data_IF_544418667868
#
_entry.id   IF_544418667868
#
_cell.length_a   1.000
_cell.length_b   1.000
_cell.length_c   1.000
_cell.angle_alpha   90.00
_cell.angle_beta   90.00
_cell.angle_gamma   90.00
#
_symmetry.space_group_name_H-M   'P 1'
#
loop_
_entity.id
_entity.type
_entity.pdbx_description
1 polymer ?
#
# COMPACT_ATOMS: atom_id res chain seq x y z
N UNK A 1 18.70 -49.47 13.31
CA UNK A 1 19.14 -48.23 12.31
C UNK A 1 18.14 -46.98 11.92
N UNK A 2 18.67 -46.09 11.68
CA UNK A 2 17.67 -44.16 11.90
C UNK A 2 17.90 -43.39 12.95
N UNK A 3 18.66 -42.41 12.91
CA UNK A 3 18.80 -42.06 13.54
C UNK A 3 17.87 -40.77 13.16
N UNK A 4 17.46 -39.29 14.01
CA UNK A 4 17.16 -38.18 13.24
C UNK A 4 17.20 -37.10 14.63
N UNK A 5 18.00 -36.38 15.11
CA UNK A 5 17.93 -35.19 15.36
C UNK A 5 17.48 -34.33 16.75
N UNK A 6 18.38 -34.28 17.93
CA UNK A 6 18.12 -33.28 18.93
C UNK A 6 18.15 -32.02 18.53
N UNK A 7 16.77 -31.21 18.69
CA UNK A 7 16.50 -29.62 18.64
C UNK A 7 17.07 -29.50 20.27
N UNK A 8 17.78 -29.25 20.67
CA UNK A 8 18.15 -28.61 22.07
C UNK A 8 17.87 -27.19 22.04
N UNK A 9 17.08 -26.29 22.67
CA UNK A 9 16.45 -25.50 23.53
C UNK A 9 16.96 -25.43 24.57
N UNK A 10 17.87 -23.65 23.71
CA UNK A 10 18.82 -22.84 24.35
C UNK A 10 18.31 -21.31 24.87
N UNK A 11 17.45 -21.16 25.59
CA UNK A 11 17.03 -20.04 26.11
C UNK A 11 18.25 -19.24 27.21
N UNK A 12 18.79 -18.41 26.60
CA UNK A 12 19.58 -17.89 28.10
C UNK A 12 19.62 -16.26 27.09
N UNK A 13 19.56 -15.26 27.26
CA UNK A 13 19.09 -14.41 28.97
C UNK A 13 20.81 -14.45 29.96
N UNK A 14 21.10 -13.51 29.80
CA UNK A 14 20.75 -11.74 29.99
C UNK A 14 21.90 -11.39 30.30
N UNK A 15 21.53 -9.97 29.57
CA UNK A 15 22.54 -8.87 30.35
C UNK A 15 22.41 -8.04 29.52
N UNK A 16 21.50 -7.10 30.57
CA UNK A 16 21.15 -5.80 30.16
C UNK A 16 23.06 -4.69 29.92
N UNK A 17 22.88 -3.78 29.16
CA UNK A 17 23.37 -2.54 29.11
C UNK A 17 22.45 -1.34 28.84
N UNK A 18 21.93 -0.44 30.13
CA UNK A 18 20.75 0.49 29.84
C UNK A 18 21.73 1.50 29.69
N UNK A 19 21.36 2.83 29.54
CA UNK A 19 22.07 4.09 29.28
C UNK A 19 22.95 4.48 29.04
N UNK A 20 23.19 5.84 28.07
CA UNK A 20 22.76 6.46 28.29
C UNK A 20 23.28 8.06 27.89
N UNK A 21 23.52 8.77 27.27
CA UNK A 21 24.68 9.90 26.56
C UNK A 21 24.15 11.03 27.31
N UNK A 22 25.39 11.04 28.51
CA UNK A 22 25.26 12.11 29.29
C UNK A 22 26.58 12.70 29.29
N UNK A 23 26.70 13.51 28.70
CA UNK A 23 27.87 15.19 28.76
C UNK A 23 28.42 15.19 29.85
N UNK A 24 30.20 15.00 29.74
CA UNK A 24 31.64 16.36 30.39
C UNK A 24 31.37 15.39 32.33
N UNK A 25 33.00 15.65 32.15
CA UNK A 25 34.01 15.68 33.00
C UNK A 25 34.23 14.34 33.54
N UNK A 26 35.61 14.11 33.64
CA UNK A 26 36.88 13.76 34.78
C UNK A 26 36.76 12.52 34.89
N UNK A 27 38.59 12.38 34.51
CA UNK A 27 39.82 12.00 35.37
C UNK A 27 39.81 10.50 35.46
N UNK A 28 40.82 9.88 34.56
CA UNK A 28 41.88 8.84 34.78
C UNK A 28 41.68 7.23 34.56
N UNK A 29 42.63 6.42 33.65
CA UNK A 29 43.97 6.53 33.72
C UNK A 29 44.40 5.73 32.79
N UNK A 30 44.87 5.60 31.43
CA UNK A 30 45.38 4.67 30.65
C UNK A 30 44.78 3.44 29.82
N UNK A 31 45.13 2.99 28.44
CA UNK A 31 46.11 2.98 27.91
C UNK A 31 45.96 2.77 26.78
N UNK A 32 46.44 3.59 25.49
CA UNK A 32 46.97 2.84 24.13
C UNK A 32 46.27 2.03 23.21
N UNK A 33 45.15 2.42 22.18
CA UNK A 33 45.48 1.88 20.42
C UNK A 33 44.56 2.59 20.22
N UNK A 34 44.32 3.62 18.87
CA UNK A 34 44.16 4.10 17.61
C UNK A 34 44.63 3.38 16.76
N UNK A 35 44.10 3.22 15.52
CA UNK A 35 42.39 3.38 14.67
C UNK A 35 42.64 2.48 13.81
N UNK A 36 41.31 1.35 13.55
CA UNK A 36 41.14 1.32 12.04
C UNK A 36 39.29 1.95 11.85
N UNK A 37 39.53 2.72 10.53
CA UNK A 37 38.11 3.10 10.33
C UNK A 37 37.23 2.20 9.38
N UNK A 38 35.85 2.43 8.55
CA UNK A 38 35.11 1.90 8.10
C UNK A 38 33.96 0.69 8.58
N UNK A 39 33.13 0.78 8.79
CA UNK A 39 32.00 1.87 7.85
C UNK A 39 30.77 2.14 8.53
N UNK A 40 30.38 3.71 7.91
CA UNK A 40 29.18 4.34 7.88
C UNK A 40 28.24 3.43 6.61
N UNK A 41 27.08 3.13 6.52
CA UNK A 41 26.64 2.36 5.92
C UNK A 41 25.53 4.02 5.42
N UNK A 42 25.83 5.03 5.62
CA UNK A 42 25.49 6.13 4.78
C UNK A 42 24.97 5.90 3.04
N UNK A 43 23.75 5.39 2.58
CA UNK A 43 23.79 5.41 1.17
C UNK A 43 24.08 6.89 0.33
N UNK A 44 25.04 7.02 0.47
CA UNK A 44 25.89 8.07 -1.10
C UNK A 44 25.30 8.13 -1.96
N UNK A 45 24.19 8.67 -2.60
CA UNK A 45 23.70 8.35 -3.83
C UNK A 45 25.21 8.92 -4.99
N UNK A 46 25.79 8.21 -5.29
CA UNK A 46 26.79 8.03 -6.33
C UNK A 46 26.39 8.66 -7.50
N UNK A 47 26.91 9.47 -7.64
CA UNK A 47 26.04 10.03 -9.09
C UNK A 47 27.66 9.42 -9.55
N UNK A 48 27.25 8.19 -10.61
CA UNK A 48 28.31 7.23 -11.32
C UNK A 48 28.39 8.30 -12.60
N UNK A 49 29.55 9.41 -12.70
CA UNK A 49 29.90 9.75 -13.93
C UNK A 49 29.97 9.02 -15.10
N UNK A 50 28.27 9.13 -15.75
CA UNK A 50 28.34 7.83 -17.38
C UNK A 50 29.22 8.78 -18.03
N UNK A 51 30.00 7.51 -18.56
CA UNK A 51 31.45 7.87 -19.86
C UNK A 51 30.46 8.26 -21.01
N UNK A 52 31.06 9.15 -21.54
CA UNK A 52 31.00 9.59 -23.04
C UNK A 52 30.27 8.35 -23.70
N UNK A 53 30.81 7.38 -23.84
CA UNK A 53 29.62 6.75 -25.07
C UNK A 53 28.54 5.68 -24.15
N UNK A 54 28.84 6.34 -22.61
CA UNK A 54 27.16 5.30 -22.27
C UNK A 54 26.14 5.79 -22.45
N UNK A 55 26.63 7.50 -22.10
CA UNK A 55 25.92 9.00 -22.65
C UNK A 55 25.26 8.82 -23.93
N UNK A 56 26.45 8.19 -25.06
CA UNK A 56 25.78 8.22 -26.56
C UNK A 56 24.58 7.29 -26.69
N UNK A 57 25.19 6.42 -26.02
CA UNK A 57 23.89 5.08 -26.25
C UNK A 57 22.47 5.52 -25.43
N UNK A 58 22.86 5.75 -24.45
CA UNK A 58 21.23 6.46 -23.19
C UNK A 58 20.28 7.43 -24.43
N UNK A 59 21.29 8.34 -24.98
CA UNK A 59 20.78 9.44 -26.10
C UNK A 59 19.98 8.95 -27.42
N UNK A 60 21.38 8.06 -27.95
CA UNK A 60 20.20 6.81 -29.04
C UNK A 60 18.68 6.09 -28.55
N UNK A 61 19.38 5.27 -27.54
CA UNK A 61 18.06 3.97 -27.07
C UNK A 61 16.84 5.01 -26.40
N UNK A 62 16.72 6.37 -25.71
CA UNK A 62 15.91 7.19 -25.63
C UNK A 62 15.31 7.81 -26.81
N UNK A 63 15.83 8.91 -28.17
CA UNK A 63 15.98 8.92 -29.41
C UNK A 63 15.03 7.87 -30.03
N UNK A 64 15.02 6.42 -29.73
CA UNK A 64 14.48 5.41 -30.47
C UNK A 64 13.43 5.29 -29.99
N UNK A 65 12.94 5.80 -28.48
CA UNK A 65 12.03 5.14 -27.75
C UNK A 65 10.78 5.96 -28.46
N UNK A 66 10.95 7.24 -28.54
CA UNK A 66 10.05 8.88 -28.47
C UNK A 66 10.16 8.58 -30.25
N UNK A 67 10.75 8.18 -30.94
CA UNK A 67 11.01 7.86 -32.43
C UNK A 67 11.43 8.58 -33.13
N UNK A 68 12.69 9.62 -32.44
CA UNK A 68 13.40 10.74 -33.20
C UNK A 68 14.34 10.43 -33.72
N UNK A 69 14.88 10.79 -35.36
CA UNK A 69 15.59 10.56 -35.98
C UNK A 69 17.03 10.83 -35.74
N UNK A 70 17.95 9.75 -34.82
CA UNK A 70 19.45 10.94 -34.58
C UNK A 70 20.33 10.77 -35.79
N UNK A 71 19.72 10.37 -36.94
CA UNK A 71 20.50 10.78 -38.59
C UNK A 71 21.01 12.21 -38.68
N UNK A 72 22.26 12.32 -39.14
CA UNK A 72 22.48 13.67 -39.63
C UNK A 72 22.88 15.18 -38.48
N UNK A 73 22.01 14.72 -37.03
CA UNK A 73 22.14 15.40 -35.98
C UNK A 73 23.20 15.35 -35.05
N UNK A 74 23.82 15.99 -34.21
CA UNK A 74 24.23 16.13 -33.03
C UNK A 74 24.05 15.69 -31.78
N UNK A 75 24.82 14.99 -30.87
CA UNK A 75 24.53 14.58 -29.41
C UNK A 75 23.63 15.29 -28.84
N UNK A 76 23.44 16.85 -28.97
CA UNK A 76 23.37 18.21 -28.21
C UNK A 76 21.74 18.12 -28.51
N UNK A 77 21.79 18.29 -30.17
CA UNK A 77 20.80 18.16 -30.86
C UNK A 77 19.63 17.13 -30.35
N UNK A 78 20.17 15.93 -30.43
CA UNK A 78 19.13 14.83 -30.31
C UNK A 78 18.58 14.64 -28.84
N UNK A 79 19.80 15.30 -28.05
CA UNK A 79 19.22 15.51 -26.48
C UNK A 79 18.18 16.35 -26.03
N UNK A 80 18.23 18.12 -26.80
CA UNK A 80 17.22 18.31 -26.64
C UNK A 80 15.80 18.46 -27.34
N UNK A 81 15.68 17.85 -28.44
CA UNK A 81 14.72 16.95 -28.99
C UNK A 81 13.89 16.21 -28.06
N UNK A 82 14.62 14.91 -27.50
CA UNK A 82 14.55 14.63 -26.63
C UNK A 82 13.87 15.19 -25.38
N UNK A 83 14.46 15.87 -24.64
CA UNK A 83 14.17 16.57 -23.84
C UNK A 83 12.00 17.43 -24.04
N UNK A 84 12.04 18.16 -25.57
CA UNK A 84 11.26 18.99 -25.98
C UNK A 84 9.95 17.80 -26.04
N UNK A 85 10.43 16.70 -26.70
CA UNK A 85 9.18 15.32 -26.85
C UNK A 85 9.03 15.02 -25.08
N UNK A 86 10.03 14.67 -24.39
CA UNK A 86 9.64 14.14 -22.98
C UNK A 86 8.79 15.30 -22.41
N UNK A 87 8.97 16.67 -22.28
CA UNK A 87 8.19 17.68 -21.90
C UNK A 87 7.11 17.66 -22.44
N UNK A 88 6.54 17.51 -23.39
CA UNK A 88 5.33 17.43 -24.29
C UNK A 88 4.14 16.53 -24.04
N UNK A 89 5.10 15.17 -23.89
CA UNK A 89 4.60 13.84 -23.42
C UNK A 89 4.17 13.51 -21.72
N UNK A 90 5.04 15.13 -20.94
CA UNK A 90 4.97 14.71 -19.86
C UNK A 90 3.21 15.95 -19.34
N UNK A 91 3.53 17.11 -20.26
CA UNK A 91 2.36 17.99 -20.19
C UNK A 91 1.04 17.68 -21.06
N UNK A 92 0.81 16.33 -21.98
CA UNK A 92 -0.21 15.59 -21.96
C UNK A 92 -0.51 14.79 -21.06
N UNK A 93 0.94 14.19 -20.55
CA UNK A 93 -0.47 12.78 -19.23
C UNK A 93 -0.33 13.67 -17.81
N UNK A 94 0.43 14.71 -17.64
CA UNK A 94 -0.84 15.78 -17.13
C UNK A 94 -1.93 16.54 -16.67
N UNK A 95 -2.18 16.69 -18.35
CA UNK A 95 -3.13 17.02 -18.57
C UNK A 95 -4.89 16.21 -18.48
N UNK A 96 -3.84 14.83 -19.16
CA UNK A 96 -4.84 13.51 -18.91
C UNK A 96 -5.00 13.40 -17.31
N UNK A 97 -4.05 13.72 -16.83
CA UNK A 97 -4.34 13.19 -15.06
C UNK A 97 -5.27 13.83 -14.33
N UNK A 98 -5.48 14.80 -14.92
CA UNK A 98 -6.38 16.31 -14.27
C UNK A 98 -7.79 15.63 -15.23
N UNK A 99 -7.88 15.83 -16.74
CA UNK A 99 -9.38 15.32 -16.72
C UNK A 99 -9.90 14.32 -16.14
N UNK A 100 -9.12 13.33 -15.78
CA UNK A 100 -9.68 11.85 -15.25
C UNK A 100 -10.05 11.97 -14.39
N UNK A 101 -8.85 12.92 -13.29
CA UNK A 101 -9.60 13.20 -11.83
C UNK A 101 -11.01 14.28 -11.79
N UNK A 102 -11.04 15.32 -12.88
CA UNK A 102 -12.24 15.81 -12.91
C UNK A 102 -13.11 14.86 -13.34
N UNK A 103 -13.18 13.77 -13.95
CA UNK A 103 -14.11 12.73 -14.51
C UNK A 103 -14.44 12.00 -12.58
N UNK A 104 -13.80 11.86 -12.29
CA UNK A 104 -13.22 10.89 -11.00
C UNK A 104 -14.43 11.77 -10.07
N UNK A 105 -13.80 13.36 -9.96
CA UNK A 105 -14.58 14.23 -9.02
C UNK A 105 -16.17 14.39 -9.44
N UNK A 106 -16.51 14.57 -10.86
CA UNK A 106 -17.65 14.59 -11.09
C UNK A 106 -18.73 13.37 -10.58
N UNK A 107 -18.40 11.92 -10.60
CA UNK A 107 -18.64 10.85 -10.48
C UNK A 107 -19.00 10.67 -9.18
N UNK A 108 -17.74 11.34 -8.26
CA UNK A 108 -18.18 11.06 -6.86
C UNK A 108 -19.21 12.21 -6.02
N UNK A 109 -19.63 13.52 -7.15
CA UNK A 109 -20.47 14.44 -6.69
C UNK A 109 -19.55 15.51 -6.32
N UNK A 110 -18.16 15.52 -6.50
CA UNK A 110 -17.04 16.61 -6.17
C UNK A 110 -16.97 17.65 -7.28
N UNK A 111 -17.33 18.86 -7.22
CA UNK A 111 -17.50 20.13 -8.25
C UNK A 111 -15.58 19.77 -8.25
N UNK A 112 -16.03 19.54 -9.65
CA UNK A 112 -13.94 20.20 -10.41
C UNK A 112 -13.50 21.75 -10.32
N UNK A 113 -13.86 22.67 -9.02
CA UNK A 113 -13.44 23.90 -9.51
C UNK A 113 -11.95 23.79 -10.34
N UNK A 114 -11.31 25.28 -9.36
CA UNK A 114 -10.26 25.70 -10.23
C UNK A 114 -9.12 24.37 -9.55
N UNK A 115 -9.70 23.73 -8.30
CA UNK A 115 -8.57 22.78 -8.03
C UNK A 115 -7.12 22.26 -8.91
N UNK A 116 -6.56 22.20 -7.86
CA UNK A 116 -5.29 21.60 -8.60
C UNK A 116 -5.06 20.21 -8.55
N UNK A 117 -4.74 19.14 -9.22
CA UNK A 117 -4.26 17.85 -9.20
C UNK A 117 -3.96 17.24 -7.90
N UNK A 118 -3.32 17.56 -7.01
CA UNK A 118 -3.08 16.84 -5.79
C UNK A 118 -4.47 17.74 -5.22
N UNK A 119 -4.95 18.90 -4.70
CA UNK A 119 -6.09 19.03 -4.26
C UNK A 119 -7.02 17.61 -4.32
N UNK A 120 -7.70 17.98 -5.71
CA UNK A 120 -8.54 17.23 -6.41
C UNK A 120 -8.23 15.27 -6.41
N UNK A 121 -7.19 15.02 -6.18
CA UNK A 121 -6.69 13.65 -5.93
C UNK A 121 -7.01 13.26 -4.62
N UNK A 122 -6.52 14.07 -3.37
CA UNK A 122 -6.95 14.04 -2.16
C UNK A 122 -8.64 14.22 -2.14
N UNK A 123 -9.08 15.10 -2.34
CA UNK A 123 -10.75 14.85 -1.68
C UNK A 123 -11.00 13.63 -2.35
N UNK A 124 -10.88 13.57 -3.51
CA UNK A 124 -11.67 11.91 -4.35
C UNK A 124 -10.87 10.66 -3.40
N UNK A 125 -9.79 10.81 -3.35
CA UNK A 125 -9.41 9.59 -1.98
C UNK A 125 -10.62 9.97 -1.03
N UNK A 126 -10.78 11.02 -0.12
CA UNK A 126 -11.12 11.02 1.35
C UNK A 126 -12.69 10.78 1.34
N UNK A 127 -13.25 11.22 -0.46
CA UNK A 127 -14.73 10.96 -0.48
C UNK A 127 -15.16 9.71 -0.79
N UNK A 128 -14.41 8.95 -1.54
CA UNK A 128 -13.81 7.43 -1.36
C UNK A 128 -13.85 6.65 -0.11
N UNK A 129 -13.17 7.32 0.57
CA UNK A 129 -12.56 6.78 1.65
C UNK A 129 -14.30 6.75 3.31
N UNK A 130 -14.49 8.05 3.00
CA UNK A 130 -15.67 8.52 3.76
C UNK A 130 -16.78 7.20 3.02
N UNK A 131 -16.86 6.95 1.61
CA UNK A 131 -18.05 6.53 0.92
C UNK A 131 -18.38 5.30 1.48
N UNK A 132 -17.05 4.26 1.52
CA UNK A 132 -16.65 2.84 2.01
C UNK A 132 -16.42 2.63 3.44
N UNK A 133 -16.36 3.86 4.19
CA UNK A 133 -17.17 3.74 5.77
C UNK A 133 -18.27 3.99 5.88
N UNK A 134 -19.29 5.09 5.07
CA UNK A 134 -20.59 4.38 5.62
C UNK A 134 -21.26 3.66 4.80
N UNK A 135 -20.90 2.62 3.34
CA UNK A 135 -21.27 1.46 3.48
C UNK A 135 -21.32 0.84 4.40
N UNK A 136 -19.76 0.69 4.93
CA UNK A 136 -19.61 -0.32 6.08
C UNK A 136 -20.47 -0.16 7.11
N UNK A 137 -20.81 1.00 7.83
CA UNK A 137 -21.65 1.23 9.00
C UNK A 137 -23.28 0.73 8.15
N UNK A 138 -23.75 1.33 7.39
CA UNK A 138 -24.76 1.05 6.86
C UNK A 138 -25.03 -0.95 6.60
N UNK A 139 -24.10 -1.37 6.08
CA UNK A 139 -24.05 -3.12 6.41
C UNK A 139 -23.93 -3.03 7.57
N UNK A 140 -23.11 -2.94 8.42
CA UNK A 140 -23.12 -3.07 10.35
C UNK A 140 -24.28 -3.02 10.12
N UNK A 141 -25.22 -2.27 10.40
CA UNK A 141 -26.49 -1.83 11.14
C UNK A 141 -27.60 -2.97 10.24
N UNK A 142 -27.59 -2.83 9.32
CA UNK A 142 -28.57 -3.82 8.34
C UNK A 142 -28.33 -5.36 9.06
N UNK A 143 -27.10 -5.57 9.34
CA UNK A 143 -26.70 -6.83 9.91
C UNK A 143 -27.43 -7.34 11.70
N UNK A 144 -27.00 -6.13 12.24
CA UNK A 144 -27.54 -5.90 13.44
C UNK A 144 -28.98 -5.81 13.78
N UNK A 145 -29.64 -5.29 12.67
CA UNK A 145 -31.29 -5.47 12.72
C UNK A 145 -31.47 -6.95 12.38
N UNK A 146 -31.12 -8.19 11.41
CA UNK A 146 -30.75 -9.05 10.73
C UNK A 146 -30.89 -10.09 12.14
N UNK A 147 -29.95 -9.73 12.67
CA UNK A 147 -29.24 -10.33 13.70
C UNK A 147 -30.30 -9.97 14.86
N UNK A 148 -31.06 -9.13 15.75
CA UNK A 148 -31.54 -8.83 16.12
C UNK A 148 -33.37 -9.98 15.90
N UNK A 149 -33.78 -9.45 14.62
CA UNK A 149 -34.81 -10.12 13.94
C UNK A 149 -34.98 -12.12 14.23
N UNK A 150 -33.68 -12.17 13.91
CA UNK A 150 -33.06 -13.74 14.71
C UNK A 150 -32.76 -14.35 16.10
N UNK A 151 -32.97 -13.33 16.95
CA UNK A 151 -32.78 -13.53 18.43
C UNK A 151 -30.91 -14.15 18.49
N UNK A 152 -30.18 -13.51 17.43
CA UNK A 152 -28.78 -12.81 17.94
C UNK A 152 -28.01 -11.70 18.52
N UNK A 153 -27.53 -12.22 19.40
CA UNK A 153 -26.73 -10.86 20.03
C UNK A 153 -25.39 -10.50 19.25
N UNK A 154 -25.84 -9.30 18.71
CA UNK A 154 -24.97 -8.33 17.75
C UNK A 154 -23.61 -8.11 18.59
N UNK A 155 -23.87 -7.56 20.01
CA UNK A 155 -22.36 -7.39 20.47
C UNK A 155 -21.01 -7.69 20.41
N UNK A 156 -20.43 -7.14 20.03
CA UNK A 156 -18.85 -7.45 19.70
C UNK A 156 -18.34 -8.65 18.83
N UNK A 157 -19.42 -8.69 17.63
CA UNK A 157 -18.90 -8.65 16.58
C UNK A 157 -19.21 -8.43 15.11
N UNK A 158 -18.08 -9.11 14.49
CA UNK A 158 -17.83 -7.97 13.43
C UNK A 158 -18.65 -8.00 12.20
N UNK A 159 -18.75 -7.63 11.50
CA UNK A 159 -19.65 -7.69 10.11
C UNK A 159 -19.30 -9.19 9.61
N UNK A 160 -18.74 -9.47 9.77
CA UNK A 160 -18.34 -11.23 8.52
C UNK A 160 -18.92 -12.09 9.72
N UNK A 161 -18.87 -11.73 11.32
CA UNK A 161 -19.29 -12.81 12.02
C UNK A 161 -20.85 -12.70 12.47
N UNK A 162 -21.36 -11.36 12.29
CA UNK A 162 -22.69 -11.22 12.08
C UNK A 162 -23.50 -11.96 11.08
N UNK A 163 -22.74 -11.95 9.74
CA UNK A 163 -23.19 -12.73 8.50
C UNK A 163 -23.37 -13.58 8.29
N UNK A 164 -22.16 -14.45 9.54
CA UNK A 164 -21.98 -15.92 9.12
C UNK A 164 -23.07 -16.44 10.48
N UNK A 165 -23.27 -15.81 11.37
CA UNK A 165 -24.65 -16.12 12.28
C UNK A 165 -25.48 -16.69 11.37
N UNK A 166 -26.14 -14.92 11.03
CA UNK A 166 -27.05 -14.81 10.56
C UNK A 166 -27.63 -16.34 9.24
N UNK A 167 -26.45 -15.97 8.69
CA UNK A 167 -26.86 -17.63 7.22
C UNK A 167 -26.55 -18.67 8.12
N UNK A 168 -25.70 -18.87 9.18
CA UNK A 168 -26.16 -20.72 9.59
C UNK A 168 -27.53 -20.54 10.42
N UNK A 169 -28.31 -19.22 11.01
CA UNK A 169 -29.72 -19.35 11.54
C UNK A 169 -30.77 -19.63 10.60
N UNK A 170 -30.21 -18.59 9.42
CA UNK A 170 -31.67 -19.30 8.60
C UNK A 170 -31.36 -20.47 7.45
N UNK A 171 -30.12 -21.39 7.53
CA UNK A 171 -29.66 -22.62 7.66
C UNK A 171 -31.00 -23.82 8.24
N UNK A 172 -30.74 -23.29 9.69
CA UNK A 172 -31.04 -23.89 10.83
C UNK A 172 -32.60 -23.68 10.89
N UNK A 173 -33.25 -22.41 10.64
CA UNK A 173 -34.87 -22.53 10.54
C UNK A 173 -35.05 -23.10 8.85
N UNK A 174 -34.69 -22.99 7.85
CA UNK A 174 -35.50 -23.71 6.96
C UNK A 174 -35.17 -25.00 7.00
N UNK A 175 -33.95 -25.80 7.58
CA UNK A 175 -34.09 -26.99 7.81
C UNK A 175 -34.70 -28.11 8.84
N UNK A 176 -35.48 -26.86 9.97
CA UNK A 176 -36.41 -26.91 10.97
C UNK A 176 -38.05 -27.14 10.03
N UNK A 177 -37.82 -26.10 8.91
CA UNK A 177 -39.51 -25.94 8.55
C UNK A 177 -39.50 -27.57 7.39
N UNK A 178 -38.62 -27.88 6.83
CA UNK A 178 -38.75 -29.58 6.29
C UNK A 178 -38.92 -30.61 6.75
N UNK A 179 -38.18 -30.55 8.48
CA UNK A 179 -38.17 -31.67 9.26
C UNK A 179 -40.23 -31.48 9.80
N UNK A 180 -40.36 -30.37 9.69
CA UNK A 180 -41.98 -30.32 10.35
C UNK A 180 -43.14 -30.47 9.14
N UNK A 181 -42.85 -30.32 8.04
CA UNK A 181 -43.08 -30.30 6.88
C UNK A 181 -43.29 -31.82 6.58
N UNK A 182 -42.34 -32.64 6.80
CA UNK A 182 -42.26 -34.12 6.48
C UNK A 182 -42.83 -35.02 7.84
N UNK A 183 -42.92 -34.37 9.06
CA UNK A 183 -43.18 -34.63 10.20
C UNK A 183 -45.22 -34.77 10.51
N UNK A 184 -45.36 -33.50 9.85
CA UNK A 184 -46.95 -33.63 9.51
C UNK A 184 -47.59 -33.90 8.32
N UNK A 185 -46.75 -34.56 7.37
CA UNK A 185 -47.01 -35.03 6.10
C UNK A 185 -47.31 -37.02 6.08
N UNK A 186 -46.53 -36.97 8.15
CA UNK A 186 -46.49 -38.63 7.95
C UNK A 186 -47.58 -39.22 8.87
N UNK A 187 -48.28 -37.95 9.46
CA UNK A 187 -49.37 -38.47 10.36
C UNK A 187 -51.16 -37.90 9.78
N UNK A 188 -50.94 -37.41 8.73
CA UNK A 188 -52.24 -37.79 8.14
C UNK A 188 -52.10 -39.38 7.14
#
# INVERSE_FOLDING_TARGET
MFMRKIAAISIAGSLLLSCGLASAAESAETQAVQPTADSVQKSAHTKKKLSAEERKQLIAAKAEKLGISTEGKTDKEVQELIKQKAAELAKQKQEERLKKLQEEAAKLGIEPGQKSAKELSAEIHEKQKQNREQKRQALLEKLQQEAGKLGIDPAGKTAKELGQAIKAKHKELAAQKHTDKKKKASVQ
#
